data_IF_644250370821
#
_entry.id   IF_644250370821
#
_cell.length_a   1.000
_cell.length_b   1.000
_cell.length_c   1.000
_cell.angle_alpha   90.00
_cell.angle_beta   90.00
_cell.angle_gamma   90.00
#
_symmetry.space_group_name_H-M   'P 1'
#
loop_
_entity.id
_entity.type
_entity.pdbx_description
1 polymer ?
#
# COMPACT_ATOMS: atom_id res chain seq x y z
N UNK A 1 50.76 -71.18 -26.96
CA UNK A 1 51.14 -72.11 -25.53
C UNK A 1 49.46 -72.01 -24.94
N UNK A 2 49.22 -73.40 -25.68
CA UNK A 2 48.22 -74.06 -24.57
C UNK A 2 47.23 -73.41 -24.18
N UNK A 3 45.84 -73.84 -24.64
CA UNK A 3 45.07 -75.26 -23.83
C UNK A 3 44.63 -74.86 -22.06
N UNK A 4 43.11 -75.31 -22.07
CA UNK A 4 42.28 -75.80 -21.95
C UNK A 4 40.97 -75.79 -21.72
N UNK A 5 39.87 -76.09 -22.09
CA UNK A 5 38.77 -77.08 -22.56
C UNK A 5 37.52 -77.05 -21.49
N UNK A 6 36.62 -76.35 -21.95
CA UNK A 6 35.34 -77.48 -21.77
C UNK A 6 34.59 -76.99 -20.80
N UNK A 7 33.25 -77.07 -20.64
CA UNK A 7 32.00 -77.93 -21.78
C UNK A 7 30.65 -77.03 -21.29
N UNK A 8 29.61 -76.83 -22.20
CA UNK A 8 28.67 -77.99 -22.83
C UNK A 8 27.08 -76.87 -21.89
N UNK A 9 26.34 -76.63 -22.78
CA UNK A 9 24.81 -77.53 -23.05
C UNK A 9 23.71 -76.99 -22.12
N UNK A 10 22.71 -76.36 -22.64
CA UNK A 10 21.55 -76.68 -21.89
C UNK A 10 21.06 -76.39 -20.52
N UNK A 11 20.15 -75.05 -20.46
CA UNK A 11 18.94 -74.74 -19.72
C UNK A 11 17.73 -73.85 -19.80
N UNK A 12 17.33 -73.93 -20.89
CA UNK A 12 16.14 -73.08 -20.69
C UNK A 12 15.17 -73.63 -18.98
N UNK A 13 14.98 -72.44 -18.31
CA UNK A 13 13.70 -71.31 -17.60
C UNK A 13 14.29 -70.73 -16.91
N UNK A 14 13.15 -69.64 -16.73
CA UNK A 14 12.61 -68.72 -16.38
C UNK A 14 14.03 -67.65 -15.62
N UNK A 15 13.61 -66.33 -16.50
CA UNK A 15 13.78 -65.00 -15.31
C UNK A 15 13.03 -64.39 -15.85
N UNK A 16 11.75 -64.20 -15.97
CA UNK A 16 10.65 -62.87 -16.32
C UNK A 16 11.33 -61.99 -15.54
N UNK A 17 12.06 -60.64 -15.91
CA UNK A 17 12.62 -59.02 -15.32
C UNK A 17 11.10 -58.32 -15.92
N UNK A 18 10.00 -58.44 -15.19
CA UNK A 18 9.41 -56.88 -15.16
C UNK A 18 9.55 -56.30 -14.75
N UNK A 19 9.63 -55.34 -15.57
CA UNK A 19 9.97 -53.81 -16.06
C UNK A 19 8.91 -53.19 -15.39
N UNK A 20 8.77 -52.61 -14.28
CA UNK A 20 7.34 -52.45 -13.94
C UNK A 20 7.19 -50.47 -15.17
N UNK A 21 6.46 -50.70 -16.14
CA UNK A 21 5.89 -49.33 -16.55
C UNK A 21 5.08 -48.55 -16.10
N UNK A 22 6.14 -47.56 -15.74
CA UNK A 22 5.84 -46.31 -16.03
C UNK A 22 5.19 -45.50 -17.06
N UNK A 23 4.35 -46.21 -17.33
CA UNK A 23 3.67 -45.68 -17.98
C UNK A 23 2.34 -44.85 -17.57
N UNK A 24 2.52 -43.91 -16.14
CA UNK A 24 1.36 -42.81 -15.52
C UNK A 24 1.32 -42.14 -16.98
N UNK A 25 0.34 -42.21 -17.55
CA UNK A 25 -0.83 -41.77 -18.68
C UNK A 25 -0.39 -40.20 -18.15
N UNK A 26 0.20 -39.22 -19.11
CA UNK A 26 0.49 -38.12 -18.94
C UNK A 26 -0.57 -37.97 -19.71
N UNK A 27 -1.93 -37.10 -19.07
CA UNK A 27 -2.69 -36.59 -19.75
C UNK A 27 -2.57 -35.79 -20.74
N UNK A 28 -2.68 -35.16 -22.03
CA UNK A 28 -2.11 -35.02 -23.08
C UNK A 28 -2.63 -32.96 -22.63
N UNK A 29 -3.64 -32.97 -22.15
CA UNK A 29 -3.16 -31.12 -21.42
C UNK A 29 -2.05 -31.23 -20.57
N UNK A 30 -1.24 -31.76 -19.81
CA UNK A 30 -0.74 -31.33 -18.80
C UNK A 30 1.03 -30.39 -19.47
N UNK A 31 1.20 -31.33 -21.11
CA UNK A 31 2.07 -30.47 -21.53
C UNK A 31 1.63 -28.76 -22.08
N UNK A 32 0.23 -28.86 -22.27
CA UNK A 32 -0.21 -27.36 -22.64
C UNK A 32 0.31 -26.22 -21.61
N UNK A 33 -0.15 -26.79 -20.32
CA UNK A 33 -0.45 -26.12 -18.64
C UNK A 33 1.29 -26.02 -17.97
N UNK A 34 2.04 -26.92 -18.16
CA UNK A 34 3.49 -27.76 -17.63
C UNK A 34 4.40 -26.53 -18.32
N UNK A 35 3.99 -26.09 -19.81
CA UNK A 35 5.20 -25.19 -20.43
C UNK A 35 4.92 -23.83 -19.59
N UNK A 36 6.30 -23.33 -18.97
CA UNK A 36 6.09 -21.88 -18.43
C UNK A 36 5.50 -20.97 -18.79
N UNK A 37 5.21 -20.65 -20.23
CA UNK A 37 4.26 -19.69 -20.37
C UNK A 37 2.70 -19.62 -20.81
N UNK A 38 2.15 -20.74 -21.00
CA UNK A 38 0.87 -20.98 -20.59
C UNK A 38 -0.11 -21.06 -19.25
N UNK A 39 0.75 -21.33 -18.13
CA UNK A 39 0.44 -21.31 -17.09
C UNK A 39 0.20 -19.29 -16.54
N UNK A 40 0.35 -18.53 -17.29
CA UNK A 40 -0.18 -17.57 -16.97
C UNK A 40 -1.00 -16.60 -17.79
N UNK A 41 -1.48 -17.24 -18.90
CA UNK A 41 -2.27 -16.94 -19.62
C UNK A 41 -3.71 -17.24 -19.27
N UNK A 42 -4.01 -17.81 -18.21
CA UNK A 42 -5.37 -18.31 -17.79
C UNK A 42 -5.81 -17.15 -16.45
N UNK A 43 -6.52 -16.74 -16.86
CA UNK A 43 -7.05 -15.55 -15.88
C UNK A 43 -7.54 -16.11 -14.56
N UNK A 44 -7.41 -15.59 -13.60
CA UNK A 44 -7.89 -16.10 -12.02
C UNK A 44 -8.93 -16.97 -12.00
N UNK A 45 -10.13 -16.16 -12.62
CA UNK A 45 -11.13 -16.82 -12.57
C UNK A 45 -11.78 -18.44 -13.99
N UNK A 46 -10.84 -18.10 -14.64
CA UNK A 46 -11.08 -19.39 -15.36
C UNK A 46 -9.75 -20.67 -14.13
N UNK A 47 -9.12 -20.76 -13.74
CA UNK A 47 -8.52 -21.39 -12.59
C UNK A 47 -9.89 -22.05 -11.81
N UNK A 48 -10.45 -20.44 -10.96
CA UNK A 48 -11.48 -21.12 -10.78
C UNK A 48 -12.38 -22.25 -10.84
N UNK A 49 -12.92 -21.77 -12.14
CA UNK A 49 -13.79 -22.67 -13.31
C UNK A 49 -13.79 -24.12 -13.09
N UNK A 50 -12.15 -24.22 -13.68
CA UNK A 50 -11.66 -25.05 -14.24
C UNK A 50 -11.55 -25.78 -12.77
N UNK A 51 -10.97 -25.47 -11.97
CA UNK A 51 -11.40 -26.34 -10.39
C UNK A 51 -12.07 -26.63 -10.03
N UNK A 52 -13.65 -26.54 -10.33
CA UNK A 52 -14.75 -26.61 -10.16
C UNK A 52 -15.40 -27.48 -10.98
N UNK A 53 -15.18 -27.24 -12.11
CA UNK A 53 -16.03 -28.65 -13.22
C UNK A 53 -14.82 -29.88 -13.24
N UNK A 54 -13.51 -29.55 -13.36
CA UNK A 54 -12.98 -30.56 -13.48
C UNK A 54 -11.93 -31.28 -12.28
N UNK A 55 -12.38 -32.45 -11.78
CA UNK A 55 -11.27 -33.20 -10.98
C UNK A 55 -9.52 -33.09 -10.96
N UNK A 56 -9.28 -33.47 -12.52
CA UNK A 56 -7.99 -33.71 -13.06
C UNK A 56 -7.56 -32.12 -12.90
N UNK A 57 -7.94 -31.13 -13.61
CA UNK A 57 -7.64 -29.98 -13.39
C UNK A 57 -7.25 -29.11 -12.02
N UNK A 58 -7.78 -29.87 -11.09
CA UNK A 58 -7.83 -29.73 -9.59
C UNK A 58 -6.30 -30.15 -8.76
N UNK A 59 -6.27 -30.79 -9.86
CA UNK A 59 -4.64 -31.79 -9.16
C UNK A 59 -3.75 -30.85 -10.04
N UNK A 60 -3.96 -30.40 -11.36
CA UNK A 60 -3.05 -29.23 -12.04
C UNK A 60 -2.72 -28.32 -10.95
N UNK A 61 -3.37 -27.50 -10.02
CA UNK A 61 -3.21 -26.41 -9.79
C UNK A 61 -3.38 -26.49 -8.55
N UNK A 62 -1.90 -27.23 -7.76
CA UNK A 62 -1.45 -27.47 -6.73
C UNK A 62 -1.05 -26.40 -6.05
N UNK A 63 -0.37 -26.52 -4.33
CA UNK A 63 0.09 -25.16 -3.92
C UNK A 63 1.32 -24.99 -4.44
N UNK A 64 1.90 -25.99 -5.28
CA UNK A 64 3.26 -25.78 -5.86
C UNK A 64 3.17 -24.32 -6.89
N UNK A 65 2.32 -25.26 -7.81
CA UNK A 65 1.94 -24.31 -8.97
C UNK A 65 1.18 -22.94 -8.35
N UNK A 66 0.44 -22.83 -7.49
CA UNK A 66 -0.05 -21.59 -6.93
C UNK A 66 0.83 -20.84 -6.37
N UNK A 67 1.80 -21.23 -5.74
CA UNK A 67 2.98 -20.00 -4.88
C UNK A 67 4.20 -19.73 -6.12
N UNK A 68 4.25 -20.81 -7.29
CA UNK A 68 5.07 -20.08 -8.61
C UNK A 68 4.02 -19.04 -9.47
N UNK A 69 2.82 -19.28 -8.85
CA UNK A 69 2.29 -18.15 -9.80
C UNK A 69 1.96 -16.79 -8.71
N UNK A 70 1.67 -17.29 -7.49
CA UNK A 70 2.12 -16.07 -6.47
C UNK A 70 3.52 -14.81 -6.53
N UNK A 71 4.27 -15.70 -6.72
CA UNK A 71 5.76 -15.03 -6.97
C UNK A 71 5.69 -14.25 -7.91
N UNK A 72 5.41 -14.95 -9.68
CA UNK A 72 5.47 -14.05 -10.53
C UNK A 72 4.07 -13.14 -10.06
N UNK A 73 3.05 -12.86 -9.75
CA UNK A 73 1.97 -11.92 -10.02
C UNK A 73 2.47 -11.03 -8.82
N UNK A 74 2.85 -11.37 -7.67
CA UNK A 74 3.36 -10.13 -7.03
C UNK A 74 4.78 -9.31 -7.65
N UNK A 75 5.59 -10.08 -8.34
CA UNK A 75 6.99 -9.57 -9.49
C UNK A 75 6.35 -8.03 -10.50
N UNK A 76 5.42 -8.94 -10.90
CA UNK A 76 4.06 -8.19 -12.30
C UNK A 76 3.55 -6.83 -11.51
N UNK A 77 2.09 -7.04 -11.03
CA UNK A 77 1.14 -6.65 -10.44
C UNK A 77 1.83 -4.84 -9.79
N UNK A 78 0.94 -3.97 -11.05
CA UNK A 78 1.29 -2.96 -10.79
C UNK A 78 0.80 -2.41 -9.26
N UNK A 79 1.67 -1.86 -8.30
CA UNK A 79 1.52 -1.15 -7.18
C UNK A 79 1.81 -2.12 -5.94
N UNK A 80 2.85 -3.10 -6.41
CA UNK A 80 3.29 -4.15 -5.66
C UNK A 80 5.08 -4.65 -6.19
N UNK A 81 4.98 -4.09 -7.47
CA UNK A 81 6.54 -3.91 -7.45
C UNK A 81 7.05 -3.27 -6.61
N UNK A 82 8.33 -3.53 -6.71
CA UNK A 82 10.00 -3.18 -6.01
C UNK A 82 9.16 -1.40 -5.51
N UNK A 83 9.83 -1.18 -4.17
CA UNK A 83 9.86 0.33 -3.78
C UNK A 83 10.83 1.06 -4.33
N UNK A 84 11.02 2.15 -3.85
CA UNK A 84 12.06 2.73 -4.39
C UNK A 84 13.11 2.43 -4.16
N UNK A 85 13.29 1.49 -2.65
CA UNK A 85 14.56 0.87 -2.20
C UNK A 85 14.86 -0.39 -2.45
N UNK A 86 14.14 -0.93 -3.69
CA UNK A 86 14.02 -1.78 -4.33
C UNK A 86 13.76 -3.41 -3.97
N UNK A 87 13.02 -2.84 -2.66
CA UNK A 87 12.37 -4.32 -2.15
C UNK A 87 10.76 -4.44 -2.11
N UNK A 88 10.71 -5.65 -2.10
CA UNK A 88 9.35 -5.99 -2.19
C UNK A 88 8.24 -5.26 -1.03
N UNK A 89 6.94 -4.89 -1.53
CA UNK A 89 5.97 -4.41 -0.54
C UNK A 89 4.98 -5.66 0.34
N UNK A 90 5.18 -6.70 -0.39
CA UNK A 90 4.31 -7.67 0.19
C UNK A 90 4.64 -8.94 -0.17
N UNK A 91 4.42 -10.02 0.80
CA UNK A 91 4.90 -11.47 1.01
C UNK A 91 4.02 -11.69 1.58
N UNK A 92 3.41 -12.93 1.27
CA UNK A 92 2.58 -14.13 2.18
C UNK A 92 3.82 -15.13 2.33
N UNK A 93 2.70 -15.74 3.69
CA UNK A 93 3.25 -17.17 4.48
C UNK A 93 3.11 -18.05 3.77
N UNK A 94 3.15 -17.90 2.15
CA UNK A 94 2.62 -19.12 1.41
C UNK A 94 3.07 -20.86 1.89
N UNK A 95 4.21 -20.90 2.64
CA UNK A 95 4.65 -22.09 2.99
C UNK A 95 3.37 -22.68 4.03
N UNK A 96 3.25 -22.16 4.69
CA UNK A 96 2.32 -22.46 5.99
C UNK A 96 0.48 -22.18 4.97
N UNK A 97 0.49 -21.97 4.14
CA UNK A 97 -0.85 -21.57 3.38
C UNK A 97 -1.14 -22.77 2.36
N UNK A 98 -2.36 -23.52 2.82
CA UNK A 98 -3.07 -24.65 2.17
C UNK A 98 -3.43 -24.16 0.36
N UNK A 99 -4.16 -24.76 -0.13
CA UNK A 99 -4.85 -24.56 -1.56
C UNK A 99 -5.81 -23.06 -1.56
N UNK A 100 -6.85 -23.29 -1.17
CA UNK A 100 -7.45 -21.87 -0.61
C UNK A 100 -7.04 -20.88 -0.10
N UNK A 101 -6.37 -20.99 0.64
CA UNK A 101 -5.52 -19.74 1.09
C UNK A 101 -4.47 -19.30 -0.01
N UNK A 102 -3.63 -20.01 -0.54
CA UNK A 102 -2.93 -19.84 -1.81
C UNK A 102 -3.65 -18.89 -2.78
N UNK A 103 -5.17 -19.49 -3.07
CA UNK A 103 -6.02 -18.97 -4.04
C UNK A 103 -6.85 -17.55 -3.63
N UNK A 104 -6.89 -17.95 -2.68
CA UNK A 104 -7.31 -16.30 -1.56
C UNK A 104 -6.09 -14.46 -2.13
N UNK A 105 -4.93 -15.39 -1.82
CA UNK A 105 -3.70 -14.66 -2.12
C UNK A 105 -3.65 -14.03 -3.23
N UNK A 106 -3.71 -15.09 -4.46
CA UNK A 106 -4.04 -14.58 -5.63
C UNK A 106 -5.10 -13.72 -6.03
N UNK A 107 -6.18 -13.92 -5.50
CA UNK A 107 -7.32 -13.30 -5.49
C UNK A 107 -7.07 -11.69 -5.47
N UNK A 108 -6.29 -11.68 -4.11
CA UNK A 108 -5.84 -10.32 -3.59
C UNK A 108 -4.72 -9.42 -4.36
N UNK A 109 -3.62 -10.10 -4.66
CA UNK A 109 -3.15 -10.07 -5.63
C UNK A 109 -3.14 -9.34 -6.97
N UNK A 110 -4.36 -10.17 -7.75
CA UNK A 110 -4.01 -10.04 -9.34
C UNK A 110 -5.56 -9.22 -9.49
N UNK A 111 -6.12 -9.23 -8.54
CA UNK A 111 -8.11 -8.27 -8.07
C UNK A 111 -7.92 -7.52 -7.41
N UNK A 112 -6.37 -7.11 -6.66
CA UNK A 112 -6.76 -6.00 -5.51
C UNK A 112 -6.17 -4.51 -6.16
N UNK A 113 -5.46 -4.56 -6.99
CA UNK A 113 -5.14 -3.03 -7.61
C UNK A 113 -4.55 -1.78 -6.43
N UNK A 114 -3.09 -2.46 -6.32
CA UNK A 114 -2.92 -2.19 -4.81
C UNK A 114 -2.11 -0.61 -4.69
N UNK A 115 -1.95 0.54 -5.87
CA UNK A 115 -1.34 1.46 -5.90
C UNK A 115 -1.72 2.61 -5.17
N UNK A 116 -2.94 2.65 -4.78
CA UNK A 116 -2.99 3.81 -3.63
C UNK A 116 -2.79 3.23 -1.96
N UNK A 117 -3.23 2.00 -2.12
CA UNK A 117 -2.54 1.41 -0.38
C UNK A 117 -1.14 1.11 -0.38
N UNK A 118 -0.46 0.71 -1.61
CA UNK A 118 1.24 0.94 -1.69
C UNK A 118 1.94 1.93 -1.24
N UNK A 119 1.68 2.99 -1.75
CA UNK A 119 2.09 4.51 -1.21
C UNK A 119 1.98 4.58 0.19
N UNK A 120 0.40 4.05 0.69
CA UNK A 120 0.61 4.09 2.30
C UNK A 120 1.03 3.43 3.08
N UNK A 121 1.09 2.36 2.47
CA UNK A 121 2.61 0.98 3.16
C UNK A 121 3.47 1.58 3.16
N UNK A 122 3.85 2.07 2.06
CA UNK A 122 5.08 2.46 1.83
C UNK A 122 6.00 3.81 2.86
N UNK A 123 4.78 4.46 2.98
CA UNK A 123 4.31 6.07 4.12
C UNK A 123 4.89 4.87 5.23
N UNK A 124 3.80 4.18 5.82
CA UNK A 124 3.82 3.62 6.78
C UNK A 124 5.67 2.67 7.06
N UNK A 125 5.85 1.93 6.19
CA UNK A 125 7.07 1.65 6.62
C UNK A 125 8.40 2.60 6.47
N UNK A 126 8.28 3.74 6.11
CA UNK A 126 9.59 4.68 5.92
C UNK A 126 9.13 5.71 7.54
N UNK A 127 8.00 5.97 7.57
CA UNK A 127 7.76 6.13 8.94
C UNK A 127 7.96 5.49 10.24
N UNK A 128 8.61 4.55 9.75
CA UNK A 128 9.12 3.48 11.11
C UNK A 128 7.95 2.79 11.60
N UNK A 129 6.90 2.61 10.87
CA UNK A 129 5.23 2.29 11.66
C UNK A 129 4.99 1.08 10.79
N UNK A 130 5.95 0.48 9.94
CA UNK A 130 5.13 -0.62 9.31
C UNK A 130 6.49 -1.48 8.73
N UNK A 131 6.65 -2.86 8.87
CA UNK A 131 7.57 -3.34 8.40
C UNK A 131 7.58 -3.92 7.16
N UNK A 132 8.66 -3.64 6.25
CA UNK A 132 8.88 -3.98 4.95
C UNK A 132 9.57 -5.15 4.42
N UNK A 133 9.36 -6.27 3.71
CA UNK A 133 7.84 -6.25 3.45
C UNK A 133 6.76 -6.83 4.31
N UNK A 134 5.37 -6.26 3.84
CA UNK A 134 4.54 -6.86 4.74
C UNK A 134 3.86 -7.93 4.63
N UNK A 135 4.38 -8.76 5.78
CA UNK A 135 3.84 -10.61 5.41
C UNK A 135 2.37 -10.45 5.75
N UNK A 136 2.14 -11.65 5.00
CA UNK A 136 0.26 -11.73 5.18
C UNK A 136 0.22 -13.06 5.27
N UNK A 137 -0.12 -13.51 6.41
CA UNK A 137 -0.80 -14.38 6.76
C UNK A 137 -2.24 -15.26 6.24
N UNK A 138 -2.62 -16.45 6.19
CA UNK A 138 -3.92 -16.95 5.89
C UNK A 138 -4.57 -15.79 6.97
N UNK A 139 -4.46 -15.82 8.38
CA UNK A 139 -5.37 -14.66 9.43
C UNK A 139 -6.21 -13.57 8.64
N UNK A 140 -5.19 -12.98 7.82
CA UNK A 140 -4.81 -12.09 7.25
C UNK A 140 -6.29 -12.07 5.95
N UNK A 141 -5.82 -12.83 5.47
CA UNK A 141 -7.00 -13.23 4.13
C UNK A 141 -8.13 -13.43 4.51
N UNK A 142 -8.43 -14.40 5.34
CA UNK A 142 -9.54 -14.57 6.53
C UNK A 142 -10.56 -13.83 7.02
N UNK A 143 -9.90 -12.14 7.01
CA UNK A 143 -11.21 -10.91 7.70
C UNK A 143 -11.85 -11.18 6.22
N UNK A 144 -11.82 -11.67 4.95
CA UNK A 144 -13.05 -11.92 4.47
C UNK A 144 -13.45 -13.08 3.77
N UNK A 145 -14.62 -13.44 4.47
CA UNK A 145 -14.95 -15.09 4.24
C UNK A 145 -15.25 -15.60 2.24
N UNK A 146 -14.95 -14.58 1.47
CA UNK A 146 -14.60 -15.05 0.21
C UNK A 146 -14.10 -14.16 -0.61
N UNK A 147 -14.27 -14.53 -2.07
CA UNK A 147 -13.60 -13.48 -3.07
C UNK A 147 -15.02 -12.30 -3.36
N UNK A 148 -16.46 -12.60 -3.13
CA UNK A 148 -17.67 -11.70 -3.38
C UNK A 148 -17.06 -10.79 -2.18
N UNK A 149 -17.29 -11.03 -1.07
CA UNK A 149 -17.22 -10.18 0.14
C UNK A 149 -16.12 -9.16 0.08
N UNK A 150 -14.83 -9.77 -0.31
CA UNK A 150 -13.68 -8.90 -0.83
C UNK A 150 -14.05 -8.40 -1.00
N UNK A 151 -14.77 -8.47 -3.25
CA UNK A 151 -14.79 -7.21 -3.62
C UNK A 151 -16.02 -6.75 -3.84
N UNK A 152 -16.71 -6.89 -3.01
CA UNK A 152 -18.05 -6.31 -2.38
C UNK A 152 -17.14 -4.61 -1.50
N UNK A 153 -16.45 -4.63 -1.05
CA UNK A 153 -15.88 -3.40 -0.43
C UNK A 153 -15.13 -2.72 -1.53
N UNK A 154 -14.86 -1.05 -1.25
CA UNK A 154 -13.91 -0.52 -1.73
C UNK A 154 -12.15 -1.18 -1.71
N UNK A 155 -11.56 -1.29 -2.48
CA UNK A 155 -10.80 -2.00 -2.95
C UNK A 155 -9.17 -1.38 -1.61
N UNK A 156 -9.31 -0.36 -1.21
CA UNK A 156 -8.16 0.47 -0.62
C UNK A 156 -9.08 -0.04 0.75
N UNK A 157 -10.55 0.18 1.39
CA UNK A 157 -10.93 -0.46 2.49
C UNK A 157 -10.26 -1.82 2.77
N UNK A 158 -10.72 -2.71 1.64
CA UNK A 158 -10.62 -4.05 1.59
C UNK A 158 -8.87 -4.19 1.88
N UNK A 159 -7.54 -3.50 1.42
CA UNK A 159 -6.56 -3.96 1.65
C UNK A 159 -6.26 -3.45 2.81
N UNK A 160 -6.52 -2.12 3.61
CA UNK A 160 -6.72 -1.51 4.67
C UNK A 160 -7.40 -2.44 5.55
N UNK A 161 -7.97 -3.36 5.97
CA UNK A 161 -8.27 -4.50 6.53
C UNK A 161 -7.37 -5.30 6.79
N UNK A 162 -6.89 -5.70 5.75
CA UNK A 162 -5.88 -6.66 5.91
C UNK A 162 -4.06 -6.68 6.16
N UNK A 163 -3.71 -4.88 5.50
CA UNK A 163 -2.45 -4.79 6.15
C UNK A 163 -2.17 -3.27 7.61
N UNK A 164 -3.73 -3.16 7.50
CA UNK A 164 -3.75 -2.32 8.70
C UNK A 164 -3.32 -2.69 10.02
N UNK A 165 -3.26 -3.72 10.72
CA UNK A 165 -2.94 -4.30 11.60
C UNK A 165 -0.75 -4.56 11.51
N UNK A 166 -0.66 -4.03 10.43
CA UNK A 166 0.53 -4.24 10.56
C UNK A 166 1.44 -2.97 10.21
N UNK A 167 0.50 -2.11 10.28
CA UNK A 167 0.77 -0.45 10.76
C UNK A 167 0.40 -0.49 12.29
N UNK A 168 2.17 0.07 12.71
CA UNK A 168 2.27 -0.34 14.23
C UNK A 168 2.22 1.19 14.79
N UNK A 169 1.81 1.65 15.71
CA UNK A 169 1.66 3.18 16.13
C UNK A 169 2.11 3.02 17.77
N UNK A 170 2.44 1.99 17.95
CA UNK A 170 3.03 1.79 19.37
C UNK A 170 2.62 1.40 20.13
N UNK A 171 2.70 1.19 21.55
CA UNK A 171 1.66 0.90 22.61
C UNK A 171 0.74 -0.20 22.68
N UNK A 172 1.10 -0.98 21.50
CA UNK A 172 0.07 -2.18 21.41
C UNK A 172 -1.20 -1.47 20.51
N UNK A 173 -1.08 -0.33 19.71
CA UNK A 173 -2.19 0.31 19.19
C UNK A 173 -1.51 0.11 17.71
N UNK A 174 -2.13 -0.50 16.87
CA UNK A 174 -2.15 -0.70 15.51
C UNK A 174 -3.15 -0.09 14.29
N UNK A 175 -3.13 0.09 13.16
CA UNK A 175 -4.39 0.14 12.44
C UNK A 175 -5.45 -0.78 12.08
N UNK A 176 -6.18 -0.83 13.42
CA UNK A 176 -7.65 -1.60 13.09
C UNK A 176 -8.96 -1.25 12.64
N UNK A 177 -9.69 -1.73 12.13
CA UNK A 177 -10.95 -1.65 11.64
C UNK A 177 -11.70 -2.51 12.52
N UNK A 178 -12.74 -1.92 13.02
CA UNK A 178 -13.20 -2.60 14.03
C UNK A 178 -15.12 -2.03 13.51
N UNK A 179 -15.63 -3.30 12.98
CA UNK A 179 -17.26 -3.26 13.10
C UNK A 179 -18.37 -3.49 14.32
N UNK A 180 -19.12 -2.34 14.46
CA UNK A 180 -19.80 -2.24 15.76
C UNK A 180 -21.01 -1.91 15.68
N UNK A 181 -22.26 -3.02 15.05
CA UNK A 181 -23.05 -3.02 14.80
C UNK A 181 -22.60 -2.16 13.37
N UNK A 182 -23.53 -1.44 12.97
CA UNK A 182 -24.02 -0.23 11.53
C UNK A 182 -22.70 0.71 11.45
N UNK A 183 -21.80 1.09 12.45
CA UNK A 183 -20.93 1.58 12.59
C UNK A 183 -19.33 1.42 12.54
N UNK A 184 -18.60 1.55 11.71
CA UNK A 184 -17.02 1.78 11.06
C UNK A 184 -16.42 1.98 12.24
N UNK A 185 -15.56 1.84 13.07
CA UNK A 185 -14.55 2.12 14.22
C UNK A 185 -13.23 1.90 13.59
N UNK A 186 -11.90 3.04 13.55
CA UNK A 186 -10.69 3.28 12.86
C UNK A 186 -9.79 3.12 14.40
N UNK A 187 -8.04 2.05 14.52
CA UNK A 187 -7.53 2.70 15.92
C UNK A 187 -8.09 1.82 16.82
N UNK A 188 -9.20 2.57 17.65
CA UNK A 188 -9.74 1.75 18.53
C UNK A 188 -11.36 1.64 18.76
N UNK A 189 -11.53 0.55 18.89
CA UNK A 189 -12.97 -0.05 19.30
C UNK A 189 -13.59 1.11 20.15
N UNK A 190 -14.05 2.33 19.82
CA UNK A 190 -14.24 3.08 21.27
C UNK A 190 -15.37 4.44 20.58
N UNK A 191 -16.07 4.97 21.23
CA UNK A 191 -16.58 5.46 21.07
C UNK A 191 -15.86 7.34 20.16
N UNK A 192 -15.85 8.10 19.39
CA UNK A 192 -15.28 8.93 19.05
C UNK A 192 -14.40 8.45 17.95
N UNK A 193 -13.96 7.01 17.45
CA UNK A 193 -13.39 6.46 16.86
C UNK A 193 -13.98 5.91 15.60
N UNK A 194 -15.27 6.45 15.29
CA UNK A 194 -16.15 6.23 14.08
C UNK A 194 -15.96 6.83 12.85
N UNK A 195 -15.80 6.16 11.97
CA UNK A 195 -15.49 6.37 10.21
C UNK A 195 -16.63 6.01 9.59
N UNK A 196 -16.85 7.26 8.94
CA UNK A 196 -17.84 7.13 7.89
C UNK A 196 -17.74 7.05 6.32
N UNK A 197 -17.62 5.94 5.76
CA UNK A 197 -16.94 5.79 4.06
C UNK A 197 -18.40 6.15 3.34
N UNK A 198 -17.35 7.06 2.04
CA UNK A 198 -18.52 7.65 1.03
C UNK A 198 -19.47 8.42 2.04
N UNK A 199 -19.25 9.40 2.54
CA UNK A 199 -19.95 10.34 3.39
C UNK A 199 -20.90 10.99 2.35
N UNK A 200 -22.02 11.32 2.99
CA UNK A 200 -22.78 12.66 1.86
C UNK A 200 -21.85 13.75 1.61
N UNK A 201 -21.63 14.46 0.72
CA UNK A 201 -21.05 15.81 0.94
C UNK A 201 -21.68 16.93 0.48
N UNK A 202 -21.70 18.20 0.77
CA UNK A 202 -22.37 19.22 0.27
C UNK A 202 -22.45 19.02 -1.27
N UNK A 203 -23.48 19.78 -1.97
CA UNK A 203 -23.28 20.29 -3.29
C UNK A 203 -21.29 21.05 -4.02
N UNK A 204 -21.00 20.77 -4.88
CA UNK A 204 -20.44 21.64 -5.28
C UNK A 204 -18.70 21.78 -4.43
N UNK A 205 -18.70 20.13 -3.64
CA UNK A 205 -17.84 19.44 -2.70
C UNK A 205 -16.86 19.53 -3.41
N UNK A 206 -15.25 19.42 -3.47
CA UNK A 206 -14.50 19.20 -4.64
C UNK A 206 -13.88 17.84 -4.28
N UNK A 207 -14.46 17.48 -3.72
CA UNK A 207 -13.88 15.68 -3.48
C UNK A 207 -15.20 14.80 -4.17
N UNK A 208 -16.25 15.36 -3.99
CA UNK A 208 -17.17 15.27 -5.08
C UNK A 208 -17.19 14.67 -6.34
N UNK A 209 -16.39 16.14 -6.94
CA UNK A 209 -16.49 15.86 -8.14
C UNK A 209 -15.08 14.76 -8.72
N UNK A 210 -14.47 14.57 -7.93
CA UNK A 210 -13.33 13.44 -8.12
C UNK A 210 -13.31 12.13 -6.87
N UNK A 211 -14.82 11.64 -6.76
CA UNK A 211 -15.14 10.66 -5.60
C UNK A 211 -14.07 9.34 -6.79
N UNK A 212 -13.55 8.33 -6.01
CA UNK A 212 -13.23 7.22 -6.66
C UNK A 212 -13.81 6.02 -6.08
N UNK A 213 -14.52 5.17 -6.63
CA UNK A 213 -15.38 4.08 -6.36
C UNK A 213 -14.15 2.95 -5.31
N UNK A 214 -13.12 2.87 -5.25
CA UNK A 214 -12.19 2.07 -5.09
C UNK A 214 -11.56 2.61 -3.95
N UNK A 215 -11.40 3.85 -3.65
CA UNK A 215 -10.93 4.60 -2.77
C UNK A 215 -12.05 6.27 -2.53
N UNK A 216 -13.31 5.85 -1.60
CA UNK A 216 -13.79 6.45 -1.46
C UNK A 216 -13.35 7.70 -0.64
N UNK A 217 -14.11 8.63 -0.43
CA UNK A 217 -14.05 9.73 0.47
C UNK A 217 -14.07 9.24 2.34
N UNK A 218 -13.62 9.93 2.85
CA UNK A 218 -13.79 9.38 4.34
C UNK A 218 -14.07 10.48 5.41
N UNK A 219 -14.90 10.45 6.43
CA UNK A 219 -15.15 11.59 7.45
C UNK A 219 -14.78 11.02 8.59
N UNK A 220 -14.33 11.64 9.41
CA UNK A 220 -13.84 11.15 10.95
C UNK A 220 -13.50 12.39 11.63
N UNK A 221 -13.18 12.26 13.01
CA UNK A 221 -12.63 12.90 14.16
C UNK A 221 -11.36 12.60 14.85
N UNK A 222 -11.06 10.99 13.99
CA UNK A 222 -9.64 10.85 14.83
C UNK A 222 -8.33 11.60 15.06
N UNK A 223 -7.79 12.11 15.57
CA UNK A 223 -6.45 12.73 15.83
C UNK A 223 -5.33 12.16 17.08
N UNK A 224 -4.13 12.58 16.76
CA UNK A 224 -3.19 11.99 17.98
C UNK A 224 -2.69 13.38 17.69
N UNK A 225 -2.40 13.36 19.25
CA UNK A 225 -1.32 14.60 20.13
C UNK A 225 -0.72 13.78 21.12
N UNK A 226 0.66 14.33 20.86
CA UNK A 226 1.48 13.05 22.24
C UNK A 226 1.46 12.78 23.44
N UNK A 227 0.57 14.27 23.72
CA UNK A 227 0.25 14.62 25.61
C UNK A 227 -1.38 13.40 25.58
N UNK A 228 -1.73 13.21 24.91
CA UNK A 228 -3.49 12.95 24.47
C UNK A 228 -3.11 11.55 24.42
N UNK A 229 -2.70 10.86 23.28
CA UNK A 229 -2.21 9.84 22.74
C UNK A 229 -3.42 10.30 21.63
N UNK A 230 -4.04 8.70 21.11
CA UNK A 230 -5.19 8.96 20.21
C UNK A 230 -6.36 8.88 21.05
N UNK A 231 -7.38 10.55 20.19
CA UNK A 231 -8.75 10.96 20.17
C UNK A 231 -9.42 10.83 19.58
N UNK A 232 -10.61 11.64 20.38
CA UNK A 232 -11.74 12.33 19.36
C UNK A 232 -10.95 14.26 19.11
N UNK A 233 -10.92 14.58 18.20
CA UNK A 233 -10.56 15.50 17.90
C UNK A 233 -11.80 16.69 18.45
N UNK A 234 -12.03 17.69 19.08
CA UNK A 234 -12.89 18.38 19.79
C UNK A 234 -13.43 19.54 18.49
N UNK A 235 -12.49 19.87 17.53
CA UNK A 235 -12.46 20.53 16.11
C UNK A 235 -13.31 19.39 15.31
N UNK A 236 -14.33 20.06 14.58
CA UNK A 236 -14.93 20.06 13.50
C UNK A 236 -14.70 18.60 12.77
N UNK A 237 -15.43 17.66 12.29
CA UNK A 237 -14.96 16.97 11.30
C UNK A 237 -14.10 16.89 10.02
N UNK A 238 -13.15 15.98 10.12
CA UNK A 238 -12.18 15.77 8.39
C UNK A 238 -12.98 15.09 8.02
N UNK A 239 -13.28 15.55 6.50
CA UNK A 239 -13.69 15.00 4.98
C UNK A 239 -11.92 14.99 4.25
N UNK A 240 -11.68 13.39 4.09
CA UNK A 240 -10.69 13.07 3.96
C UNK A 240 -11.04 13.26 2.35
N UNK A 241 -10.16 13.35 0.99
CA UNK A 241 -10.59 12.66 -0.13
C UNK A 241 -10.33 11.51 -0.55
N UNK A 242 -9.91 10.85 0.14
CA UNK A 242 -10.33 8.87 -0.26
C UNK A 242 -9.38 8.25 1.35
N UNK A 243 -10.20 7.32 1.20
CA UNK A 243 -9.51 5.84 2.26
C UNK A 243 -7.55 6.29 2.40
N UNK A 244 -7.33 6.03 1.11
CA UNK A 244 -5.90 6.24 1.50
C UNK A 244 -4.99 7.56 1.79
N UNK A 245 -5.67 8.70 1.25
CA UNK A 245 -5.62 9.80 2.35
C UNK A 245 -5.54 9.75 3.70
N UNK A 246 -7.05 9.49 4.28
CA UNK A 246 -7.01 9.44 5.23
C UNK A 246 -5.60 8.20 5.91
N UNK A 247 -5.43 6.85 5.85
CA UNK A 247 -4.28 6.12 6.15
C UNK A 247 -3.39 7.37 6.54
N UNK A 248 -2.74 7.78 5.00
CA UNK A 248 -1.42 8.50 5.06
C UNK A 248 -1.21 9.89 5.90
N UNK A 249 -2.17 10.13 6.17
CA UNK A 249 -2.57 11.56 7.22
C UNK A 249 -2.55 11.23 8.46
N UNK A 250 -3.25 9.58 9.11
CA UNK A 250 -2.99 9.24 9.84
C UNK A 250 -1.28 8.97 10.22
N UNK A 251 -0.98 8.00 9.36
CA UNK A 251 0.67 8.12 9.86
C UNK A 251 1.43 8.94 9.97
N UNK A 252 0.67 10.13 9.02
CA UNK A 252 2.04 11.14 9.27
C UNK A 252 2.12 12.05 10.57
N UNK A 253 0.29 12.18 10.91
CA UNK A 253 0.19 12.97 12.05
C UNK A 253 0.34 11.95 13.23
N UNK A 254 0.85 10.44 13.85
CA UNK A 254 1.28 9.57 14.26
C UNK A 254 2.72 9.66 14.47
N UNK A 255 3.25 10.03 13.22
CA UNK A 255 4.79 10.38 13.10
C UNK A 255 5.60 11.32 13.16
N UNK A 256 4.52 12.93 12.95
CA UNK A 256 4.93 14.02 13.46
C UNK A 256 4.81 14.11 15.42
N UNK A 257 3.67 13.64 15.68
CA UNK A 257 3.64 13.57 17.15
C UNK A 257 4.63 13.26 18.08
N UNK A 258 5.62 12.04 17.36
CA UNK A 258 6.51 11.16 17.59
C UNK A 258 7.58 11.31 17.78
N UNK A 259 7.92 11.91 16.65
CA UNK A 259 9.27 12.03 16.19
C UNK A 259 9.74 13.82 16.37
N UNK A 260 10.87 14.10 16.80
CA UNK A 260 11.64 15.81 16.85
C UNK A 260 11.80 15.67 15.03
N UNK A 261 10.81 16.97 14.78
CA UNK A 261 10.52 17.23 13.81
C UNK A 261 11.70 18.61 13.22
N UNK A 262 11.56 19.31 12.28
CA UNK A 262 12.38 20.19 12.60
C UNK A 262 11.42 20.74 11.00
N UNK A 263 10.93 21.85 11.28
CA UNK A 263 10.12 22.78 9.85
C UNK A 263 10.38 24.24 9.92
N UNK A 264 10.16 25.26 8.59
CA UNK A 264 9.83 26.12 8.53
C UNK A 264 8.53 26.50 7.88
N UNK A 265 7.86 27.78 8.44
CA UNK A 265 6.66 28.51 8.09
C UNK A 265 6.51 29.63 7.27
N UNK A 266 5.84 29.88 6.45
CA UNK A 266 5.18 31.06 6.09
C UNK A 266 3.30 31.19 5.78
N UNK A 267 3.40 32.47 5.40
CA UNK A 267 1.76 32.56 4.94
C UNK A 267 2.11 33.27 3.41
N UNK A 268 1.77 32.83 2.22
CA UNK A 268 2.21 33.05 1.28
C UNK A 268 0.78 33.77 0.40
N UNK A 269 0.91 34.70 -0.51
CA UNK A 269 -0.01 35.01 -0.82
C UNK A 269 -0.13 34.01 -2.49
N UNK A 270 -1.50 33.77 -2.44
CA UNK A 270 -2.07 31.81 -2.98
C UNK A 270 -1.67 32.65 -4.74
N UNK A 271 -1.48 34.01 -5.18
CA UNK A 271 -1.58 34.05 -6.69
C UNK A 271 -0.01 34.29 -6.82
N UNK A 272 0.96 34.09 -5.83
CA UNK A 272 2.26 34.34 -6.36
C UNK A 272 2.60 32.97 -7.41
N UNK A 273 3.87 33.07 -7.99
CA UNK A 273 4.32 32.25 -8.52
C UNK A 273 3.49 31.77 -9.63
N UNK A 274 2.19 32.22 -10.29
CA UNK A 274 1.45 32.11 -11.13
C UNK A 274 0.34 31.50 -10.76
N UNK A 275 -0.09 31.83 -9.29
CA UNK A 275 -1.26 31.01 -8.62
C UNK A 275 -0.78 29.70 -8.14
N UNK A 276 0.63 29.18 -7.91
CA UNK A 276 1.14 27.49 -7.83
C UNK A 276 0.61 27.18 -6.90
N UNK A 277 0.59 27.53 -5.75
CA UNK A 277 0.06 27.08 -4.19
C UNK A 277 -1.52 27.07 -4.42
N UNK A 278 -1.87 28.05 -5.01
CA UNK A 278 -3.44 27.92 -5.40
C UNK A 278 -3.74 26.68 -6.08
N UNK A 279 -3.02 26.52 -7.16
CA UNK A 279 -3.47 25.54 -8.28
C UNK A 279 -3.37 24.25 -7.44
N UNK A 280 -2.36 23.81 -6.86
CA UNK A 280 -1.87 22.52 -6.06
C UNK A 280 -2.88 22.50 -5.19
N UNK A 281 -3.81 23.43 -4.23
CA UNK A 281 -4.62 23.41 -3.50
C UNK A 281 -6.01 22.89 -4.03
N UNK A 282 -6.08 23.50 -5.12
CA UNK A 282 -7.92 23.46 -6.25
C UNK A 282 -7.46 22.08 -6.77
N UNK A 283 -6.45 21.97 -7.54
CA UNK A 283 -6.56 20.25 -8.24
C UNK A 283 -7.17 19.45 -7.99
N UNK A 284 -7.23 18.61 -8.17
CA UNK A 284 -7.81 17.04 -8.01
C UNK A 284 -7.16 16.42 -6.66
N UNK A 285 -7.47 15.75 -5.68
CA UNK A 285 -6.63 15.29 -4.90
C UNK A 285 -5.87 14.07 -5.47
N UNK A 286 -6.14 13.80 -6.31
CA UNK A 286 -5.35 12.22 -6.65
C UNK A 286 -4.78 12.76 -7.71
N UNK A 287 -4.79 13.86 -8.35
CA UNK A 287 -3.60 14.28 -9.51
C UNK A 287 -2.26 14.01 -8.66
N UNK A 288 -1.21 13.71 -9.35
CA UNK A 288 0.18 13.63 -8.88
C UNK A 288 0.76 14.46 -8.82
N UNK A 289 1.23 15.18 -7.78
CA UNK A 289 2.77 16.52 -7.52
C UNK A 289 3.97 16.28 -7.98
N UNK A 290 4.35 16.84 -9.09
CA UNK A 290 5.84 16.98 -9.56
C UNK A 290 6.82 17.26 -8.17
N UNK A 291 7.75 16.21 -8.00
CA UNK A 291 8.78 15.72 -7.24
C UNK A 291 8.09 15.55 -5.97
N UNK A 292 6.95 14.99 -5.63
CA UNK A 292 6.10 14.16 -4.51
C UNK A 292 6.06 12.49 -4.89
N UNK A 293 6.38 12.31 -3.47
CA UNK A 293 6.46 10.44 -3.92
C UNK A 293 4.85 10.26 -3.70
N UNK A 294 3.98 10.44 -3.05
CA UNK A 294 2.56 11.00 -2.52
C UNK A 294 2.03 11.81 -2.26
N UNK A 295 0.73 12.32 -2.26
CA UNK A 295 0.03 13.18 -1.47
C UNK A 295 -1.36 12.71 -0.51
N UNK A 296 -1.58 13.58 0.48
CA UNK A 296 -3.13 13.22 1.07
C UNK A 296 -3.81 14.73 1.27
N UNK A 297 -4.54 14.46 0.87
CA UNK A 297 -5.76 15.85 0.92
C UNK A 297 -6.71 15.47 2.25
N UNK A 298 -7.34 16.62 2.50
CA UNK A 298 -8.70 16.58 3.46
C UNK A 298 -8.66 18.19 3.63
N UNK A 299 -10.28 18.17 4.16
CA UNK A 299 -11.16 19.59 4.31
C UNK A 299 -11.88 19.80 5.33
N UNK A 300 -11.56 20.32 6.56
CA UNK A 300 -12.40 20.51 7.93
C UNK A 300 -13.43 21.30 7.44
N UNK A 301 -14.53 20.69 7.91
CA UNK A 301 -15.95 21.18 7.88
C UNK A 301 -15.92 22.55 7.70
N UNK A 302 -15.15 23.39 8.60
CA UNK A 302 -15.10 24.57 8.19
C UNK A 302 -15.05 25.50 6.78
N UNK A 303 -14.53 24.71 6.56
CA UNK A 303 -14.08 24.61 4.80
C UNK A 303 -12.80 24.95 4.34
N UNK A 304 -11.77 24.53 4.92
CA UNK A 304 -10.69 24.92 4.56
C UNK A 304 -9.87 24.01 4.25
N UNK A 305 -9.09 23.62 3.01
CA UNK A 305 -8.68 22.53 2.02
C UNK A 305 -6.93 22.43 2.92
N UNK A 306 -6.82 21.61 2.69
CA UNK A 306 -5.30 20.91 3.24
C UNK A 306 -4.69 19.66 1.93
N UNK A 307 -3.48 19.99 1.69
CA UNK A 307 -2.89 19.07 1.15
C UNK A 307 -1.32 19.02 1.74
N UNK A 308 -1.23 17.68 1.88
CA UNK A 308 0.32 17.05 2.18
C UNK A 308 0.77 16.58 0.94
N UNK A 309 2.31 16.93 0.78
CA UNK A 309 3.26 16.28 -0.49
C UNK A 309 4.00 15.86 0.61
N UNK A 310 4.15 14.53 0.17
CA UNK A 310 4.82 13.83 0.57
C UNK A 310 6.58 14.00 0.02
N UNK A 311 7.52 14.42 -0.01
CA UNK A 311 8.82 14.66 -0.79
C UNK A 311 9.73 13.12 -0.78
N UNK A 312 9.82 12.37 -0.07
CA UNK A 312 10.47 11.40 0.33
C UNK A 312 9.92 10.05 0.10
N UNK A 313 10.54 8.98 -0.64
CA UNK A 313 10.34 7.91 -0.17
C UNK A 313 11.11 6.91 0.37
N UNK A 314 10.48 5.20 0.79
CA UNK A 314 11.67 4.30 0.93
C UNK A 314 13.28 4.45 1.00
N UNK A 315 13.57 4.80 0.15
CA UNK A 315 15.13 5.34 -0.49
C UNK A 315 15.67 6.28 0.32
N UNK A 316 14.56 7.46 1.09
CA UNK A 316 15.49 8.35 1.57
C UNK A 316 16.00 8.11 3.36
N UNK A 317 16.95 8.34 4.06
CA UNK A 317 16.90 8.01 5.34
C UNK A 317 16.60 8.89 6.35
N UNK A 318 15.59 9.92 5.79
CA UNK A 318 14.42 10.94 6.49
C UNK A 318 13.24 10.99 5.67
N UNK A 319 12.15 11.34 6.82
CA UNK A 319 10.83 11.81 6.09
C UNK A 319 11.00 13.37 6.26
N UNK A 320 10.62 13.62 4.87
CA UNK A 320 10.07 15.30 4.66
C UNK A 320 8.91 15.75 3.46
N UNK A 321 8.15 16.31 4.05
CA UNK A 321 6.74 16.80 3.25
C UNK A 321 6.44 18.51 3.63
N UNK A 322 5.57 18.60 2.65
CA UNK A 322 4.88 19.83 2.48
C UNK A 322 3.73 20.19 2.68
N UNK A 323 3.53 20.90 3.78
CA UNK A 323 1.82 20.97 4.77
C UNK A 323 1.54 22.27 4.00
N UNK A 324 0.13 22.47 3.01
CA UNK A 324 -0.65 23.88 2.46
C UNK A 324 -1.79 23.42 3.17
N UNK A 325 -1.92 24.53 3.40
CA UNK A 325 -3.66 25.01 4.33
C UNK A 325 -3.54 26.09 3.90
N UNK A 326 -5.38 26.43 3.31
CA UNK A 326 -6.01 27.65 2.81
C UNK A 326 -5.85 28.36 4.45
N UNK A 327 -6.06 29.52 4.20
CA UNK A 327 -5.46 30.55 5.38
C UNK A 327 -7.41 31.11 5.67
N UNK A 328 -7.68 31.84 6.53
CA UNK A 328 -8.90 31.87 6.77
C UNK A 328 -9.59 33.39 5.77
N UNK A 329 -8.18 34.39 5.58
CA UNK A 329 -7.86 35.44 4.60
C UNK A 329 -7.90 34.90 3.33
N UNK A 330 -8.73 35.33 2.14
CA UNK A 330 -9.49 34.69 1.02
C UNK A 330 -8.15 35.11 0.40
N UNK A 331 -6.65 35.33 0.69
CA UNK A 331 -5.62 35.97 -0.77
C UNK A 331 -4.50 34.86 0.13
N UNK A 332 -4.22 34.67 0.98
CA UNK A 332 -3.04 33.95 1.24
C UNK A 332 -3.30 32.66 1.90
N UNK A 333 -2.18 31.16 1.56
CA UNK A 333 -1.87 29.51 1.94
C UNK A 333 -0.75 29.75 2.88
N UNK A 334 -0.85 29.11 4.00
CA UNK A 334 -0.19 28.95 4.75
C UNK A 334 0.70 27.39 4.42
N UNK A 335 1.94 27.17 4.01
CA UNK A 335 3.01 26.51 3.54
C UNK A 335 3.96 26.19 4.92
N UNK A 336 4.07 24.84 5.16
CA UNK A 336 4.69 24.36 6.04
C UNK A 336 5.55 23.39 5.35
N UNK A 337 7.06 23.25 5.54
CA UNK A 337 8.55 22.27 4.72
C UNK A 337 8.68 21.68 6.41
N UNK A 338 8.68 20.27 6.92
CA UNK A 338 9.01 19.53 7.66
C UNK A 338 9.91 18.46 7.03
N UNK A 339 10.63 18.61 8.01
CA UNK A 339 11.82 17.35 8.07
C UNK A 339 11.97 16.87 9.27
N UNK A 340 12.50 15.58 8.86
CA UNK A 340 13.66 15.02 10.00
C UNK A 340 15.15 14.73 9.34
N UNK A 341 15.26 15.22 8.56
CA UNK A 341 16.80 15.52 7.68
C UNK A 341 17.92 15.96 9.18
N UNK A 342 18.44 15.11 9.52
CA UNK A 342 19.95 15.45 10.89
C UNK A 342 20.65 17.10 9.68
N UNK A 343 20.45 17.99 10.83
CA UNK A 343 20.94 18.99 10.51
C UNK A 343 22.18 19.16 10.50
N UNK A 344 23.17 20.28 9.37
CA UNK A 344 24.36 20.32 9.17
C UNK A 344 24.84 21.17 10.35
N UNK A 345 25.88 20.70 11.11
CA UNK A 345 26.82 21.64 11.41
C UNK A 345 27.44 21.97 11.32
N UNK A 346 27.91 23.57 11.91
CA UNK A 346 29.05 24.57 11.59
C UNK A 346 28.69 25.30 10.58
N UNK A 347 26.91 25.54 10.04
CA UNK A 347 26.64 26.10 8.87
C UNK A 347 25.60 27.25 9.33
N UNK A 348 24.69 28.38 8.53
CA UNK A 348 23.87 29.21 8.86
C UNK A 348 22.85 28.47 9.59
N UNK A 349 21.73 29.31 10.38
CA UNK A 349 20.92 29.01 10.70
C UNK A 349 19.74 28.79 9.96
N UNK A 350 20.02 29.45 8.95
CA UNK A 350 18.85 29.19 7.82
C UNK A 350 18.68 28.19 7.19
N UNK A 351 16.96 27.57 7.46
CA UNK A 351 16.71 26.32 7.00
C UNK A 351 17.29 25.84 5.94
N UNK A 352 17.76 26.15 4.92
CA UNK A 352 17.91 25.44 3.61
C UNK A 352 19.38 25.28 3.86
N UNK A 353 20.46 26.04 5.15
CA UNK A 353 21.92 25.69 4.95
C UNK A 353 21.48 24.24 5.92
N UNK A 354 20.69 24.34 6.71
CA UNK A 354 20.63 23.11 7.92
C UNK A 354 19.97 22.22 7.30
N UNK A 355 19.47 22.26 6.50
CA UNK A 355 18.82 20.81 5.67
C UNK A 355 18.48 20.72 4.39
N UNK A 356 19.40 21.11 3.48
CA UNK A 356 19.71 21.01 1.71
C UNK A 356 19.07 20.21 1.31
N UNK A 357 18.81 18.70 1.61
CA UNK A 357 18.49 17.74 1.18
C UNK A 357 16.77 18.29 1.17
N UNK A 358 16.31 18.38 2.02
CA UNK A 358 14.92 18.83 2.05
C UNK A 358 14.71 20.11 1.15
N UNK A 359 15.25 21.11 1.43
CA UNK A 359 15.10 22.28 0.93
C UNK A 359 14.84 22.31 -0.91
N UNK A 360 16.41 21.03 -1.21
CA UNK A 360 16.65 20.95 -2.99
C UNK A 360 15.40 20.05 -3.30
N UNK A 361 14.71 18.99 -2.43
CA UNK A 361 13.34 18.52 -3.12
C UNK A 361 12.16 19.46 -2.65
N UNK A 362 11.96 19.90 -2.00
CA UNK A 362 10.80 20.88 -1.61
C UNK A 362 10.90 21.97 -3.07
N UNK A 363 12.08 22.64 -3.32
CA UNK A 363 12.14 23.70 -4.46
C UNK A 363 11.33 22.62 -5.40
N UNK A 364 11.72 21.94 -6.21
CA UNK A 364 11.28 21.54 -7.11
C UNK A 364 9.74 21.06 -7.46
N UNK A 365 9.15 21.13 -5.99
CA UNK A 365 7.62 21.12 -5.78
C UNK A 365 7.55 22.27 -5.69
N UNK A 366 7.75 23.47 -5.22
CA UNK A 366 7.75 25.32 -4.72
C UNK A 366 7.79 25.82 -5.69
N UNK A 367 8.46 25.28 -6.33
CA UNK A 367 9.08 26.75 -7.40
C UNK A 367 10.39 27.40 -7.33
N UNK A 368 11.02 28.53 -7.70
CA UNK A 368 12.15 29.12 -7.49
C UNK A 368 11.80 30.52 -6.42
N UNK A 369 10.67 31.08 -6.69
CA UNK A 369 9.68 32.21 -6.16
C UNK A 369 9.38 31.50 -5.23
N UNK A 370 8.60 31.05 -4.32
CA UNK A 370 7.94 30.21 -3.44
C UNK A 370 9.14 29.58 -2.64
N UNK A 371 10.00 28.98 -3.00
CA UNK A 371 11.31 28.57 -2.30
C UNK A 371 12.06 29.36 -1.48
N UNK A 372 12.37 30.54 -2.10
CA UNK A 372 13.05 31.55 -1.65
C UNK A 372 11.95 32.37 -0.63
N UNK A 373 10.81 32.84 -0.69
CA UNK A 373 10.07 33.12 0.80
C UNK A 373 10.00 32.41 1.52
N UNK A 374 10.41 30.64 1.57
CA UNK A 374 10.13 29.80 2.63
C UNK A 374 11.76 29.74 3.47
N UNK A 375 13.13 29.95 2.20
CA UNK A 375 13.91 29.27 2.90
C UNK A 375 15.26 30.59 2.89
N UNK A 376 15.35 31.71 2.61
CA UNK A 376 16.13 32.40 2.39
C UNK A 376 15.80 33.67 3.63
N UNK A 377 14.90 33.37 4.67
CA UNK A 377 14.85 34.23 5.61
C UNK A 377 15.08 33.31 6.55
#
# INVERSE_FOLDING_TARGET
MQHNHQQADQQQADQQQEQPDQNQEQHPFVYIFVGRRTFYLLSLNDILRLRKICRWLRELFRALQLRQRLSHSLCTQAGLRRTASGQQLLTFDEQQMGVSDLLAALCVTEEGGWREMSEAVELAGQCGRCQLPVRLTATDLHRYPNKTAYLADPRVLAHLKMVGPHIDFGNGVTFQLFHHGNTLRAIKDQEGFELTIDPPLPPNHPYQQHRQQHDPPVRNRITFVLALGWHMSLSRPRDYSSVSSYVKSIVIDHFRGTHQINFTRRTIDRNVDNNRLDTIVIQSPHTPVEGCTTTASYRCTDGFRRRRLILTDAGHPFVAWIYIMEASFHNFVHAWVCTTEPAVSGVGDAFKDRFPQTTRLARVVLGAIISAILFDR
#
